data_IF_749033529287
#
_entry.id   IF_749033529287
#
_cell.length_a   1.000
_cell.length_b   1.000
_cell.length_c   1.000
_cell.angle_alpha   90.00
_cell.angle_beta   90.00
_cell.angle_gamma   90.00
#
_symmetry.space_group_name_H-M   'P 1'
#
loop_
_entity.id
_entity.type
_entity.pdbx_description
1 polymer ?
#
# COMPACT_ATOMS: atom_id res chain seq x y z
N UNK A 1 1.11 -14.84 -10.98
CA UNK A 1 1.98 -15.36 -12.35
C UNK A 1 1.56 -14.15 -13.35
N UNK A 2 0.22 -13.94 -13.37
CA UNK A 2 -0.40 -12.37 -14.31
C UNK A 2 0.08 -11.80 -14.37
N UNK A 3 0.19 -11.18 -12.67
CA UNK A 3 1.05 -9.71 -12.54
C UNK A 3 2.43 -9.37 -13.20
N UNK A 4 3.71 -10.36 -13.09
CA UNK A 4 4.78 -11.08 -13.74
C UNK A 4 4.93 -10.38 -15.36
N UNK A 5 3.71 -11.16 -15.79
CA UNK A 5 3.37 -11.41 -17.23
C UNK A 5 3.28 -9.62 -17.86
N UNK A 6 2.44 -9.26 -17.52
CA UNK A 6 1.78 -8.00 -17.46
C UNK A 6 3.27 -7.07 -17.24
N UNK A 7 3.68 -6.91 -15.88
CA UNK A 7 5.29 -6.22 -15.84
C UNK A 7 6.25 -6.14 -16.87
N UNK A 8 6.31 -8.06 -16.84
CA UNK A 8 7.21 -8.24 -18.40
C UNK A 8 7.14 -7.69 -19.59
N UNK A 9 5.69 -7.48 -19.90
CA UNK A 9 5.49 -6.95 -20.98
C UNK A 9 5.57 -5.61 -20.99
N UNK A 10 5.43 -4.69 -20.17
CA UNK A 10 5.54 -3.48 -20.01
C UNK A 10 6.51 -2.80 -20.29
N UNK A 11 7.64 -3.86 -19.44
CA UNK A 11 9.32 -3.55 -19.21
C UNK A 11 9.82 -3.96 -20.89
N UNK A 12 9.40 -5.26 -22.01
CA UNK A 12 9.50 -5.25 -22.69
C UNK A 12 8.94 -4.12 -24.23
N UNK A 13 8.10 -3.82 -23.84
CA UNK A 13 7.59 -2.51 -25.14
C UNK A 13 8.42 -1.29 -24.27
N UNK A 14 9.03 -0.95 -23.55
CA UNK A 14 9.42 -0.10 -22.60
C UNK A 14 10.76 0.00 -23.41
N UNK A 15 11.39 -1.00 -22.98
CA UNK A 15 13.17 -1.23 -23.35
C UNK A 15 13.01 -0.97 -25.17
N UNK A 16 11.93 -2.12 -26.02
CA UNK A 16 12.18 -2.01 -27.13
C UNK A 16 12.07 -0.72 -27.96
N UNK A 17 11.20 -0.08 -27.49
CA UNK A 17 10.43 1.18 -27.78
C UNK A 17 11.74 2.23 -27.39
N UNK A 18 12.17 2.49 -26.49
CA UNK A 18 13.21 3.22 -26.73
C UNK A 18 14.71 2.87 -27.39
N UNK A 19 14.74 1.40 -27.31
CA UNK A 19 16.29 1.09 -28.53
C UNK A 19 15.76 1.60 -29.47
N UNK A 20 14.67 1.49 -30.29
CA UNK A 20 14.32 1.94 -31.45
C UNK A 20 14.06 3.36 -31.51
N UNK A 21 13.84 4.22 -30.65
CA UNK A 21 14.29 5.86 -31.07
C UNK A 21 15.70 6.41 -31.13
N UNK A 22 16.26 5.44 -29.81
CA UNK A 22 17.75 5.83 -29.98
C UNK A 22 18.14 4.99 -31.26
N UNK A 23 18.41 4.23 -31.67
CA UNK A 23 18.98 3.49 -33.40
C UNK A 23 18.43 4.46 -34.07
N UNK A 24 17.16 4.78 -34.47
CA UNK A 24 16.96 5.84 -34.67
C UNK A 24 17.55 7.22 -35.26
N UNK A 25 17.66 7.98 -33.50
CA UNK A 25 18.52 9.12 -33.53
C UNK A 25 20.08 9.14 -33.65
N UNK A 26 20.96 7.98 -33.79
CA UNK A 26 22.15 7.95 -33.95
C UNK A 26 22.34 7.55 -35.74
N UNK A 27 21.33 6.99 -36.32
CA UNK A 27 21.46 6.83 -37.89
C UNK A 27 21.26 8.53 -37.99
N UNK A 28 20.36 9.27 -37.80
CA UNK A 28 20.38 10.28 -38.19
C UNK A 28 21.31 11.45 -37.67
N UNK A 29 22.17 11.04 -36.98
CA UNK A 29 23.63 11.93 -36.24
C UNK A 29 25.15 11.63 -37.21
N UNK A 30 24.64 10.02 -37.61
CA UNK A 30 25.67 9.50 -38.20
C UNK A 30 25.75 9.73 -39.68
N UNK A 31 24.48 10.10 -40.49
CA UNK A 31 23.86 11.17 -41.41
C UNK A 31 24.89 12.98 -41.57
N UNK A 32 25.24 12.71 -40.51
CA UNK A 32 26.03 14.61 -40.15
C UNK A 32 24.87 14.95 -40.16
N UNK A 33 23.88 14.33 -39.56
CA UNK A 33 22.61 16.07 -39.35
C UNK A 33 22.63 16.39 -38.35
N UNK A 34 22.75 17.62 -37.81
CA UNK A 34 22.98 17.96 -36.20
C UNK A 34 21.56 17.94 -35.97
N UNK A 35 21.41 17.49 -34.57
CA UNK A 35 20.15 17.11 -34.13
C UNK A 35 20.23 17.90 -32.86
N UNK A 36 18.57 18.40 -33.18
CA UNK A 36 17.82 19.70 -31.97
C UNK A 36 18.23 18.98 -30.78
N UNK A 37 17.99 17.19 -30.07
CA UNK A 37 17.75 17.15 -28.88
C UNK A 37 18.99 16.28 -28.64
N UNK A 38 19.67 15.67 -27.51
CA UNK A 38 20.19 14.58 -27.42
C UNK A 38 19.38 13.06 -27.87
N UNK A 39 19.90 12.27 -28.21
CA UNK A 39 19.91 10.99 -28.96
C UNK A 39 18.29 10.49 -27.47
N UNK A 40 19.20 10.27 -27.08
CA UNK A 40 18.21 9.62 -25.13
C UNK A 40 17.02 10.33 -25.42
N UNK A 41 16.53 11.39 -25.84
CA UNK A 41 15.62 11.89 -25.51
C UNK A 41 14.56 11.72 -26.70
N UNK A 42 15.23 11.48 -27.78
CA UNK A 42 14.16 10.57 -28.95
C UNK A 42 13.71 9.19 -28.45
N UNK A 43 15.05 8.14 -27.74
CA UNK A 43 14.60 7.26 -27.38
C UNK A 43 13.48 7.22 -26.03
N UNK A 44 13.35 8.07 -25.20
CA UNK A 44 12.04 8.35 -24.27
C UNK A 44 11.28 8.33 -24.87
N UNK A 45 11.09 9.71 -25.91
CA UNK A 45 10.16 9.89 -26.61
C UNK A 45 8.90 8.99 -27.49
N UNK A 46 9.45 8.17 -27.94
CA UNK A 46 8.75 6.76 -28.73
C UNK A 46 8.64 6.07 -27.82
N UNK A 47 8.94 5.39 -26.42
CA UNK A 47 9.10 4.70 -25.29
C UNK A 47 7.85 5.56 -24.65
N UNK A 48 7.75 6.78 -24.35
CA UNK A 48 6.23 7.62 -23.87
C UNK A 48 5.69 7.10 -24.79
N UNK A 49 5.45 7.52 -26.29
CA UNK A 49 4.11 7.17 -27.28
C UNK A 49 3.81 5.72 -27.00
N UNK A 50 4.92 4.70 -26.77
CA UNK A 50 4.06 3.17 -26.94
C UNK A 50 3.54 3.06 -25.40
N UNK A 51 4.25 3.23 -24.13
CA UNK A 51 3.90 2.98 -23.21
C UNK A 51 2.72 3.74 -22.60
N UNK A 52 2.47 4.93 -22.85
CA UNK A 52 1.37 5.42 -22.46
C UNK A 52 -0.08 5.30 -22.43
N UNK A 53 -0.25 4.68 -23.62
CA UNK A 53 -1.49 3.76 -24.25
C UNK A 53 -1.49 2.47 -23.96
N UNK A 54 -0.81 1.72 -23.64
CA UNK A 54 -0.76 0.66 -22.42
C UNK A 54 -0.77 0.56 -21.17
N UNK A 55 -0.41 1.33 -20.86
CA UNK A 55 -0.54 2.08 -19.08
C UNK A 55 -2.06 2.31 -18.86
N UNK A 56 -2.72 3.33 -20.23
CA UNK A 56 -4.08 3.66 -19.40
C UNK A 56 -4.81 2.44 -20.03
N UNK A 57 -4.77 2.00 -21.06
CA UNK A 57 -5.86 0.46 -20.79
C UNK A 57 -5.62 -0.14 -20.08
N UNK A 58 -4.19 -0.76 -19.49
CA UNK A 58 -4.40 -1.86 -18.26
C UNK A 58 -4.60 -1.32 -16.65
N UNK A 59 -4.75 0.49 -16.95
CA UNK A 59 -5.64 1.29 -15.58
C UNK A 59 -6.81 0.92 -15.97
N UNK A 60 -7.66 1.26 -17.18
CA UNK A 60 -8.78 1.35 -17.37
C UNK A 60 -9.59 -0.18 -16.67
N UNK A 61 -8.69 -1.11 -17.48
CA UNK A 61 -9.20 -2.40 -17.11
C UNK A 61 -8.75 -3.06 -15.64
N UNK A 62 -7.90 -2.39 -15.06
CA UNK A 62 -7.88 -2.68 -13.49
C UNK A 62 -8.82 -1.99 -12.83
N UNK A 63 -9.24 -0.56 -13.00
CA UNK A 63 -10.41 0.08 -12.53
C UNK A 63 -12.10 -0.34 -12.71
N UNK A 64 -12.21 -1.12 -14.33
CA UNK A 64 -13.20 -1.60 -14.62
C UNK A 64 -13.52 -3.45 -14.47
N UNK A 65 -12.59 -3.90 -14.00
CA UNK A 65 -12.57 -5.45 -14.04
C UNK A 65 -13.19 -5.72 -12.71
N UNK A 66 -13.09 -5.06 -11.82
CA UNK A 66 -13.85 -5.77 -10.06
C UNK A 66 -15.61 -5.52 -10.78
N UNK A 67 -16.00 -4.17 -11.27
CA UNK A 67 -17.41 -4.40 -11.67
C UNK A 67 -17.74 -4.62 -12.59
N UNK A 68 -16.94 -4.90 -14.10
CA UNK A 68 -17.65 -6.24 -14.93
C UNK A 68 -17.43 -7.48 -14.30
N UNK A 69 -16.36 -8.37 -13.46
CA UNK A 69 -17.14 -9.36 -12.45
C UNK A 69 -17.87 -9.43 -12.04
N UNK A 70 -18.59 -8.56 -11.12
CA UNK A 70 -19.57 -8.14 -10.12
C UNK A 70 -20.98 -8.57 -11.16
N UNK A 71 -21.17 -7.57 -12.24
CA UNK A 71 -22.28 -7.73 -13.04
C UNK A 71 -22.76 -8.94 -14.10
N UNK A 72 -20.92 -9.54 -14.74
CA UNK A 72 -21.20 -11.08 -15.25
C UNK A 72 -21.87 -12.06 -14.25
N UNK A 73 -21.07 -12.13 -12.92
CA UNK A 73 -21.40 -13.21 -12.10
C UNK A 73 -23.07 -13.02 -11.41
N UNK A 74 -23.68 -11.40 -11.82
CA UNK A 74 -25.06 -11.22 -11.30
C UNK A 74 -26.07 -12.47 -12.06
N UNK A 75 -25.45 -11.58 -13.36
CA UNK A 75 -26.12 -12.15 -14.65
C UNK A 75 -26.36 -13.52 -14.85
N UNK A 76 -24.64 -14.62 -14.06
CA UNK A 76 -25.43 -16.25 -14.15
C UNK A 76 -25.73 -16.48 -13.33
N UNK A 77 -26.57 -16.02 -11.87
CA UNK A 77 -27.35 -16.52 -11.05
C UNK A 77 -28.72 -16.20 -10.89
N UNK A 78 -29.22 -17.49 -11.31
CA UNK A 78 -30.97 -18.02 -11.86
C UNK A 78 -31.94 -16.65 -10.69
N UNK A 79 -32.70 -16.28 -11.92
CA UNK A 79 -33.79 -15.40 -11.48
C UNK A 79 -34.56 -16.01 -9.74
N UNK A 80 -34.53 -17.40 -9.67
CA UNK A 80 -35.47 -18.19 -8.45
C UNK A 80 -34.49 -17.46 -7.48
N UNK A 81 -33.14 -17.28 -7.35
CA UNK A 81 -32.36 -16.77 -5.90
C UNK A 81 -32.72 -15.31 -5.60
N UNK A 82 -33.92 -14.82 -4.39
CA UNK A 82 -33.76 -13.99 -3.86
C UNK A 82 -33.08 -12.94 -3.88
N UNK A 83 -32.77 -11.86 -3.96
CA UNK A 83 -31.84 -9.98 -3.69
C UNK A 83 -32.12 -10.42 -1.92
N UNK A 84 -30.57 -10.26 -1.87
CA UNK A 84 -30.00 -10.31 -0.47
C UNK A 84 -28.89 -11.14 -0.28
N UNK A 85 -28.98 -12.03 1.01
CA UNK A 85 -27.89 -12.72 1.65
C UNK A 85 -27.89 -14.10 0.52
N UNK A 86 -28.59 -14.65 0.28
CA UNK A 86 -28.77 -15.25 -0.45
C UNK A 86 -28.27 -15.30 -1.68
N UNK A 87 -28.35 -14.62 -2.14
CA UNK A 87 -28.01 -14.23 -3.42
C UNK A 87 -26.62 -13.53 -3.35
N UNK A 88 -25.39 -12.96 -2.52
CA UNK A 88 -24.39 -12.49 -1.90
C UNK A 88 -23.19 -13.84 -2.10
N UNK A 89 -24.19 -15.08 -0.93
CA UNK A 89 -23.79 -16.15 -1.33
C UNK A 89 -23.52 -17.32 -2.28
N UNK A 90 -24.54 -17.31 -3.01
CA UNK A 90 -24.61 -17.73 -5.01
C UNK A 90 -23.39 -16.91 -5.50
N UNK A 91 -23.46 -15.77 -5.46
CA UNK A 91 -22.03 -14.99 -5.90
C UNK A 91 -20.87 -15.10 -5.71
N UNK A 92 -20.81 -15.87 -4.28
CA UNK A 92 -19.39 -16.08 -3.81
C UNK A 92 -18.74 -17.26 -4.28
N UNK A 93 -20.03 -18.49 -3.86
CA UNK A 93 -19.65 -19.91 -4.41
C UNK A 93 -19.35 -19.62 -5.82
N UNK A 94 -19.79 -18.96 -6.83
CA UNK A 94 -19.40 -19.17 -8.65
C UNK A 94 -18.31 -18.47 -8.03
N UNK A 95 -17.66 -17.79 -7.43
CA UNK A 95 -16.59 -16.76 -7.31
C UNK A 95 -15.38 -17.76 -7.08
N UNK A 96 -15.93 -18.66 -5.90
CA UNK A 96 -15.18 -19.54 -5.39
C UNK A 96 -14.18 -20.74 -6.41
N UNK A 97 -15.52 -21.28 -7.65
CA UNK A 97 -15.60 -21.85 -8.83
C UNK A 97 -14.65 -21.44 -9.78
N UNK A 98 -14.52 -20.00 -10.15
CA UNK A 98 -13.98 -19.76 -11.11
C UNK A 98 -12.53 -19.45 -10.31
N UNK A 99 -12.31 -19.63 -9.43
CA UNK A 99 -10.67 -19.57 -9.13
C UNK A 99 -10.06 -21.15 -8.55
N UNK A 100 -10.64 -21.99 -9.04
CA UNK A 100 -10.45 -23.50 -8.18
C UNK A 100 -10.24 -23.86 -6.87
N UNK A 101 -10.80 -22.94 -6.15
CA UNK A 101 -11.18 -23.48 -4.65
C UNK A 101 -11.78 -24.48 -4.46
N UNK A 102 -12.97 -24.63 -4.90
CA UNK A 102 -14.03 -25.55 -4.89
C UNK A 102 -14.76 -24.61 -4.07
N UNK A 103 -16.14 -25.28 -3.86
CA UNK A 103 -17.44 -24.95 -2.69
C UNK A 103 -17.49 -25.84 -1.66
N UNK A 104 -17.97 -25.39 -0.34
CA UNK A 104 -18.63 -26.57 0.61
C UNK A 104 -20.22 -26.90 0.11
N UNK A 105 -20.23 -28.22 0.87
CA UNK A 105 -21.58 -28.77 0.35
C UNK A 105 -21.84 -29.27 -1.29
N UNK A 106 -23.18 -29.44 -0.98
CA UNK A 106 -23.49 -30.05 -2.70
C UNK A 106 -23.61 -29.26 -3.57
N UNK A 107 -22.97 -29.23 -4.90
CA UNK A 107 -22.97 -28.31 -6.13
C UNK A 107 -23.88 -28.70 -6.79
N UNK A 108 -24.76 -27.37 -6.61
CA UNK A 108 -26.15 -27.24 -7.44
C UNK A 108 -25.72 -27.41 -9.30
N UNK A 109 -26.28 -27.49 -9.93
CA UNK A 109 -26.55 -27.72 -11.81
C UNK A 109 -25.84 -26.86 -12.00
N UNK A 110 -26.88 -25.28 -12.10
CA UNK A 110 -25.61 -24.17 -12.61
C UNK A 110 -24.56 -23.93 -12.18
N UNK A 111 -24.21 -23.99 -10.82
CA UNK A 111 -23.21 -23.14 -10.06
C UNK A 111 -21.84 -23.78 -10.78
N UNK A 112 -21.66 -24.85 -11.71
CA UNK A 112 -20.39 -25.59 -12.37
C UNK A 112 -19.83 -24.71 -13.67
N UNK A 113 -20.94 -25.11 -14.38
CA UNK A 113 -21.21 -24.19 -15.69
C UNK A 113 -20.87 -22.49 -15.38
N UNK A 114 -21.71 -21.90 -14.25
CA UNK A 114 -21.23 -20.66 -14.00
C UNK A 114 -20.07 -19.91 -13.60
N UNK A 115 -19.26 -21.32 -12.82
CA UNK A 115 -17.80 -20.75 -12.29
C UNK A 115 -16.97 -20.77 -13.50
N UNK A 116 -16.97 -22.03 -14.39
CA UNK A 116 -16.50 -22.14 -15.71
C UNK A 116 -16.59 -20.99 -16.86
N UNK A 117 -18.05 -20.25 -17.30
CA UNK A 117 -17.89 -19.36 -17.69
C UNK A 117 -17.69 -17.71 -17.07
N UNK A 118 -17.51 -17.67 -15.64
CA UNK A 118 -16.90 -16.44 -14.67
C UNK A 118 -15.04 -16.72 -15.13
N UNK A 119 -14.67 -17.85 -15.08
CA UNK A 119 -13.48 -18.05 -15.41
C UNK A 119 -13.13 -17.77 -16.58
N UNK A 120 -13.57 -17.91 -17.72
CA UNK A 120 -13.14 -17.30 -19.11
C UNK A 120 -13.80 -16.13 -19.41
N UNK A 121 -14.66 -15.75 -18.95
CA UNK A 121 -14.75 -14.30 -19.18
C UNK A 121 -13.74 -12.97 -18.67
N UNK A 122 -13.48 -13.58 -17.59
CA UNK A 122 -12.43 -13.29 -16.41
C UNK A 122 -10.97 -13.19 -17.56
N UNK A 123 -10.54 -14.47 -17.79
CA UNK A 123 -9.12 -14.57 -18.64
C UNK A 123 -9.50 -13.57 -20.38
N UNK A 124 -10.80 -13.88 -21.06
CA UNK A 124 -11.18 -13.43 -22.43
C UNK A 124 -10.85 -11.41 -21.92
N UNK A 125 -11.71 -10.88 -21.09
CA UNK A 125 -11.38 -9.77 -20.41
C UNK A 125 -9.98 -9.26 -20.88
N UNK A 126 -8.63 -9.62 -19.54
CA UNK A 126 -7.84 -9.91 -19.75
C UNK A 126 -6.95 -9.72 -20.56
N UNK A 127 -7.40 -10.85 -21.43
CA UNK A 127 -6.28 -10.69 -22.77
C UNK A 127 -6.65 -9.93 -24.07
N UNK A 128 -8.21 -9.47 -23.84
CA UNK A 128 -8.64 -8.16 -24.72
C UNK A 128 -8.07 -7.38 -24.20
N UNK A 129 -8.04 -6.88 -22.84
CA UNK A 129 -7.25 -5.23 -22.31
C UNK A 129 -5.78 -5.67 -23.03
N UNK A 130 -5.21 -6.89 -22.52
CA UNK A 130 -3.57 -7.16 -22.54
C UNK A 130 -3.45 -7.17 -24.59
N UNK A 131 -4.61 -7.49 -25.51
CA UNK A 131 -4.12 -7.26 -26.48
C UNK A 131 -4.22 -5.72 -27.60
N UNK A 132 -5.48 -4.91 -26.83
CA UNK A 132 -5.99 -3.54 -27.53
C UNK A 132 -4.70 -2.87 -26.92
N UNK A 133 -4.10 -3.19 -25.44
CA UNK A 133 -2.67 -2.13 -25.27
C UNK A 133 -1.58 -2.59 -26.04
N UNK A 134 -1.42 -4.08 -26.26
CA UNK A 134 0.01 -4.40 -27.49
C UNK A 134 -0.56 -3.73 -28.37
N UNK A 135 -1.86 -3.57 -29.12
CA UNK A 135 -1.88 -2.97 -30.30
C UNK A 135 -1.42 -0.96 -30.49
N UNK A 136 -2.13 -0.58 -29.17
CA UNK A 136 -1.91 0.41 -29.11
C UNK A 136 -0.45 0.88 -29.45
N UNK A 137 0.60 0.08 -28.24
CA UNK A 137 1.72 0.54 -28.37
C UNK A 137 2.36 0.38 -29.17
N UNK A 138 2.22 -0.94 -30.04
CA UNK A 138 2.53 -0.81 -31.22
C UNK A 138 2.52 0.29 -32.41
N UNK A 139 1.35 0.53 -32.10
CA UNK A 139 0.90 2.14 -32.83
C UNK A 139 1.59 2.88 -32.80
N UNK A 140 1.76 3.51 -31.45
CA UNK A 140 2.63 4.64 -31.02
C UNK A 140 4.03 4.24 -31.10
N UNK A 141 4.17 2.96 -31.28
CA UNK A 141 5.75 2.85 -31.61
C UNK A 141 6.00 3.47 -32.89
N UNK A 142 5.27 2.51 -34.18
CA UNK A 142 5.33 3.04 -35.51
C UNK A 142 4.80 4.77 -35.92
N UNK A 143 3.75 4.84 -35.01
CA UNK A 143 3.73 6.53 -35.49
C UNK A 143 4.66 7.39 -35.05
N UNK A 144 5.05 7.34 -33.13
CA UNK A 144 6.53 8.06 -33.29
C UNK A 144 7.57 8.35 -33.72
N UNK A 145 7.92 7.04 -34.31
CA UNK A 145 9.14 6.62 -35.07
C UNK A 145 8.72 7.37 -36.69
N UNK A 146 8.18 6.66 -37.56
CA UNK A 146 7.70 7.67 -38.63
C UNK A 146 8.08 9.20 -37.89
N UNK A 147 7.48 10.01 -37.19
CA UNK A 147 7.51 10.99 -36.98
C UNK A 147 9.12 12.07 -36.55
N UNK A 148 9.44 10.75 -36.31
CA UNK A 148 11.53 11.19 -35.85
C UNK A 148 12.05 12.02 -36.82
N UNK A 149 12.93 13.23 -36.80
CA UNK A 149 13.22 14.14 -37.69
C UNK A 149 14.42 14.69 -36.53
N UNK A 150 15.51 14.92 -37.44
CA UNK A 150 16.57 15.73 -36.54
C UNK A 150 16.15 17.30 -35.74
N UNK A 151 15.23 17.41 -36.37
CA UNK A 151 14.29 18.90 -35.99
C UNK A 151 13.45 18.95 -34.95
N UNK A 152 12.85 17.67 -34.11
CA UNK A 152 11.82 17.24 -33.20
C UNK A 152 12.32 17.02 -32.35
N UNK A 153 12.04 17.89 -31.40
CA UNK A 153 12.10 19.06 -29.99
C UNK A 153 11.72 17.81 -28.76
N UNK A 154 12.39 17.25 -29.13
CA UNK A 154 11.90 15.69 -28.61
C UNK A 154 12.30 15.73 -26.54
N UNK A 155 13.51 16.69 -26.33
CA UNK A 155 13.54 17.05 -24.94
C UNK A 155 12.23 17.54 -24.35
N UNK A 156 11.59 18.50 -25.08
CA UNK A 156 10.45 19.45 -24.67
C UNK A 156 8.97 18.72 -24.50
N UNK A 157 8.77 17.97 -25.12
CA UNK A 157 7.67 16.61 -25.10
C UNK A 157 7.90 15.62 -23.83
N UNK A 158 8.98 15.61 -23.97
CA UNK A 158 9.26 14.82 -22.98
C UNK A 158 9.07 15.49 -21.40
N UNK A 159 9.69 16.35 -20.91
CA UNK A 159 9.68 17.16 -20.14
C UNK A 159 8.07 17.88 -19.40
N UNK A 160 7.23 17.65 -20.62
CA UNK A 160 6.08 18.17 -20.60
C UNK A 160 5.42 16.62 -20.07
N UNK A 161 5.51 15.53 -20.73
CA UNK A 161 4.95 14.66 -20.19
C UNK A 161 5.39 14.53 -18.52
N UNK A 162 6.82 14.63 -18.27
CA UNK A 162 7.46 14.29 -16.96
C UNK A 162 6.32 15.39 -15.92
N UNK A 163 6.38 16.66 -16.12
CA UNK A 163 5.85 17.82 -15.80
C UNK A 163 4.48 17.69 -15.11
N UNK A 164 3.64 16.87 -16.37
CA UNK A 164 2.19 16.57 -16.08
C UNK A 164 2.41 15.43 -15.25
N UNK A 165 2.88 14.41 -15.54
CA UNK A 165 3.24 13.18 -14.02
C UNK A 165 3.22 14.21 -13.05
N UNK A 166 4.13 14.81 -12.59
CA UNK A 166 4.15 15.77 -11.49
C UNK A 166 3.38 16.47 -10.91
N UNK A 167 2.54 17.08 -11.78
CA UNK A 167 1.62 18.27 -11.47
C UNK A 167 0.23 16.90 -11.19
N UNK A 168 0.17 15.50 -11.94
CA UNK A 168 -0.95 14.66 -11.83
C UNK A 168 -0.84 14.38 -10.20
N UNK A 169 0.11 14.08 -10.05
CA UNK A 169 0.93 13.03 -8.61
C UNK A 169 0.60 14.04 -7.34
N UNK A 170 1.20 15.31 -7.66
CA UNK A 170 0.83 17.04 -6.81
C UNK A 170 -0.62 17.03 -6.45
N UNK A 171 -1.69 17.05 -7.10
CA UNK A 171 -2.94 17.29 -7.12
C UNK A 171 -3.42 16.12 -6.64
N UNK A 172 -3.19 14.46 -6.84
CA UNK A 172 -3.44 13.34 -6.48
C UNK A 172 -3.29 13.31 -4.79
N UNK A 173 -2.30 13.78 -4.15
CA UNK A 173 -1.83 14.28 -2.83
C UNK A 173 -2.71 15.29 -2.50
N UNK A 174 -2.34 16.31 -2.72
CA UNK A 174 -3.23 17.12 -2.39
C UNK A 174 -5.11 16.67 -1.73
N UNK A 175 -5.64 15.89 -2.92
CA UNK A 175 -6.57 15.79 -2.45
C UNK A 175 -6.66 14.38 -1.65
N UNK A 176 -5.90 13.49 -2.10
CA UNK A 176 -5.99 12.67 -0.36
C UNK A 176 -5.51 13.15 0.96
N UNK A 177 -4.47 14.00 1.10
CA UNK A 177 -4.39 14.63 2.10
C UNK A 177 -5.93 15.36 2.74
N UNK A 178 -6.45 16.35 1.77
CA UNK A 178 -7.56 16.51 1.83
C UNK A 178 -8.82 15.82 2.55
N UNK A 179 -8.78 14.94 1.80
CA UNK A 179 -9.59 14.02 2.27
C UNK A 179 -9.35 13.21 3.27
N UNK A 180 -8.29 12.98 3.58
CA UNK A 180 -7.89 12.54 5.15
C UNK A 180 -8.70 13.47 6.39
N UNK A 181 -8.19 15.15 5.69
CA UNK A 181 -8.35 15.78 6.87
C UNK A 181 -10.00 15.87 6.84
N UNK A 182 -10.38 16.12 5.91
CA UNK A 182 -12.22 16.04 5.66
C UNK A 182 -12.89 14.83 6.28
N UNK A 183 -12.13 13.77 6.26
CA UNK A 183 -12.84 12.57 6.78
C UNK A 183 -12.51 12.23 8.60
N UNK A 184 -11.50 12.78 8.79
CA UNK A 184 -11.23 12.70 10.16
C UNK A 184 -12.02 13.82 10.84
N UNK A 185 -12.37 14.80 10.22
CA UNK A 185 -13.31 16.01 10.65
C UNK A 185 -14.76 15.36 10.89
N UNK A 186 -14.88 14.91 9.73
CA UNK A 186 -16.86 14.02 9.86
C UNK A 186 -16.64 13.45 11.17
N UNK A 187 -16.06 12.27 10.92
CA UNK A 187 -15.97 10.62 12.03
C UNK A 187 -15.83 11.63 13.25
N UNK A 188 -15.02 12.75 13.50
CA UNK A 188 -14.91 13.45 14.92
C UNK A 188 -15.83 14.20 15.35
N UNK A 189 -16.81 14.54 14.34
CA UNK A 189 -17.82 15.80 15.03
C UNK A 189 -18.65 14.48 14.99
N UNK A 190 -18.87 13.17 14.29
CA UNK A 190 -19.95 12.41 14.37
C UNK A 190 -19.66 11.55 15.45
N UNK A 191 -18.57 11.37 16.29
CA UNK A 191 -18.09 10.53 17.33
C UNK A 191 -18.54 11.53 18.51
N UNK A 192 -18.32 12.72 18.04
CA UNK A 192 -18.89 14.31 19.77
C UNK A 192 -20.74 14.46 19.36
N UNK A 193 -21.16 13.59 18.73
CA UNK A 193 -22.60 13.34 18.50
C UNK A 193 -23.10 12.49 19.58
N UNK A 194 -22.39 11.18 19.86
CA UNK A 194 -22.60 10.08 20.62
C UNK A 194 -21.90 10.26 22.32
N UNK A 195 -20.76 10.87 22.28
CA UNK A 195 -19.95 11.02 23.19
C UNK A 195 -19.56 13.12 23.76
N UNK A 196 -19.94 12.94 24.89
CA UNK A 196 -19.88 14.11 25.13
C UNK A 196 -18.31 14.95 25.25
N UNK A 197 -17.98 16.25 24.46
CA UNK A 197 -17.02 16.77 24.71
C UNK A 197 -15.91 16.61 25.73
N UNK A 198 -16.84 16.69 26.65
CA UNK A 198 -16.85 17.40 28.38
C UNK A 198 -16.28 15.53 28.84
N UNK A 199 -16.57 14.80 28.62
CA UNK A 199 -16.43 13.20 28.98
C UNK A 199 -15.25 13.31 28.29
N UNK A 200 -15.33 13.13 26.73
CA UNK A 200 -14.05 12.42 26.43
C UNK A 200 -12.58 13.38 26.96
N UNK A 201 -12.67 14.47 26.78
CA UNK A 201 -11.46 15.38 27.33
C UNK A 201 -10.96 14.98 28.94
N UNK A 202 -12.27 15.04 29.70
CA UNK A 202 -11.87 15.15 31.36
C UNK A 202 -11.91 13.88 32.14
N UNK A 203 -12.64 12.69 31.12
CA UNK A 203 -12.75 11.61 31.63
C UNK A 203 -11.59 10.86 32.33
N UNK A 204 -11.65 10.01 33.24
CA UNK A 204 -10.49 9.47 33.90
C UNK A 204 -11.08 7.92 33.55
N UNK A 205 -12.25 7.31 32.52
CA UNK A 205 -12.08 5.82 32.46
C UNK A 205 -11.96 5.78 30.84
N UNK A 206 -11.39 4.70 30.23
CA UNK A 206 -10.94 4.60 29.53
C UNK A 206 -11.84 2.87 29.00
N UNK A 207 -13.03 2.56 28.86
CA UNK A 207 -13.38 1.62 28.07
C UNK A 207 -14.61 1.51 27.22
N UNK A 208 -14.26 2.06 25.68
CA UNK A 208 -14.91 1.82 25.13
C UNK A 208 -15.81 -0.08 24.82
N UNK A 209 -16.73 0.15 25.44
CA UNK A 209 -17.46 -0.97 25.22
C UNK A 209 -18.31 -0.98 24.30
N UNK A 210 -18.47 -1.57 23.23
CA UNK A 210 -19.42 -1.78 22.22
C UNK A 210 -21.05 -1.93 22.66
N UNK A 211 -22.25 -0.92 23.03
CA UNK A 211 -23.39 -1.24 23.07
C UNK A 211 -24.39 -1.23 21.92
N UNK A 212 -24.58 -2.56 21.28
CA UNK A 212 -25.21 -2.34 20.23
C UNK A 212 -27.19 -2.34 20.67
N UNK A 213 -27.16 -2.05 21.55
CA UNK A 213 -28.36 -2.20 22.36
C UNK A 213 -28.38 -1.40 23.24
N UNK A 214 -29.61 0.02 22.77
CA UNK A 214 -30.05 0.70 23.73
C UNK A 214 -29.43 2.02 23.95
N UNK A 215 -29.99 3.02 23.73
CA UNK A 215 -29.56 4.60 23.90
C UNK A 215 -29.26 5.44 25.18
N UNK A 216 -28.16 4.17 25.76
CA UNK A 216 -27.12 5.06 26.83
C UNK A 216 -25.84 4.32 26.11
N UNK A 217 -25.23 5.17 26.06
CA UNK A 217 -23.66 5.30 25.77
C UNK A 217 -23.34 5.06 26.72
N UNK A 218 -23.13 3.69 27.53
CA UNK A 218 -22.40 3.28 28.83
C UNK A 218 -20.87 3.22 28.38
N UNK A 219 -20.18 3.39 27.61
CA UNK A 219 -18.77 3.33 27.43
C UNK A 219 -18.11 4.57 27.93
N UNK A 220 -16.87 4.49 28.60
CA UNK A 220 -16.11 5.28 28.98
C UNK A 220 -14.83 5.29 27.71
N UNK A 221 -15.08 6.84 27.34
CA UNK A 221 -14.24 7.04 26.08
C UNK A 221 -13.31 8.83 26.52
N UNK A 222 -12.87 8.53 28.21
CA UNK A 222 -11.94 9.71 28.73
C UNK A 222 -10.47 9.28 28.08
N UNK A 223 -10.20 10.49 27.35
CA UNK A 223 -8.60 10.65 26.66
C UNK A 223 -7.60 10.89 28.10
N UNK A 224 -7.65 10.77 29.78
CA UNK A 224 -6.83 11.03 30.29
C UNK A 224 -5.80 10.06 30.44
N UNK A 225 -6.84 8.83 30.92
CA UNK A 225 -5.63 7.73 31.02
C UNK A 225 -4.70 7.34 29.91
N UNK A 226 -5.36 7.47 28.46
CA UNK A 226 -4.20 7.44 27.48
C UNK A 226 -2.94 8.41 27.15
N UNK A 227 -3.61 9.92 27.82
CA UNK A 227 -2.51 10.88 27.69
C UNK A 227 -1.47 10.46 29.19
N UNK A 228 -1.73 10.07 29.98
CA UNK A 228 -1.20 9.72 31.19
C UNK A 228 -0.01 8.89 30.63
N UNK A 229 -1.12 6.81 30.69
CA UNK A 229 -0.16 6.29 29.93
C UNK A 229 1.23 6.29 28.93
N UNK A 230 0.78 7.40 27.61
CA UNK A 230 1.90 7.32 27.02
C UNK A 230 2.96 8.49 27.31
N UNK A 231 2.48 9.66 28.40
CA UNK A 231 3.45 10.19 29.47
C UNK A 231 4.15 9.42 30.04
N UNK A 232 3.64 8.62 30.43
CA UNK A 232 3.99 7.45 31.52
C UNK A 232 5.24 6.43 30.87
N UNK A 233 5.11 5.70 29.99
CA UNK A 233 5.71 4.99 28.94
C UNK A 233 6.88 5.82 28.36
N UNK A 234 6.53 7.09 27.72
CA UNK A 234 7.67 7.67 27.00
C UNK A 234 8.53 8.54 27.90
N UNK A 235 8.50 8.93 29.55
CA UNK A 235 9.28 9.29 31.07
C UNK A 235 10.11 8.17 31.05
N UNK A 236 9.23 6.68 31.10
CA UNK A 236 10.06 5.77 31.49
C UNK A 236 11.01 5.12 30.40
N UNK A 237 10.66 4.96 29.18
CA UNK A 237 11.46 5.01 28.08
C UNK A 237 12.80 6.24 27.89
N UNK A 238 12.78 7.35 28.26
CA UNK A 238 13.76 8.19 28.37
C UNK A 238 14.45 8.15 29.07
N UNK A 239 14.22 7.75 30.57
CA UNK A 239 14.90 7.38 31.51
C UNK A 239 15.92 6.20 31.52
N UNK A 240 15.74 5.43 30.33
CA UNK A 240 16.12 4.22 30.37
C UNK A 240 17.02 4.36 29.18
N UNK A 241 16.49 4.71 28.11
CA UNK A 241 17.02 5.17 26.43
C UNK A 241 18.14 6.24 26.74
N UNK A 242 18.23 7.13 27.36
CA UNK A 242 18.96 8.31 27.26
C UNK A 242 20.31 8.23 28.23
N UNK A 243 20.13 7.38 29.26
CA UNK A 243 21.35 7.23 29.88
C UNK A 243 22.13 5.66 29.05
N UNK A 244 21.47 5.01 28.60
CA UNK A 244 22.14 3.44 28.22
C UNK A 244 22.67 4.13 26.45
N UNK A 245 21.95 5.03 25.46
CA UNK A 245 22.35 5.19 24.39
C UNK A 245 23.24 6.28 24.46
N UNK A 246 23.12 7.55 25.49
CA UNK A 246 24.65 8.31 25.23
C UNK A 246 25.51 7.38 26.15
N UNK A 247 25.80 7.05 26.95
CA UNK A 247 26.59 5.93 27.70
C UNK A 247 27.09 5.03 26.33
N UNK A 248 26.23 4.56 25.38
CA UNK A 248 26.91 3.56 24.38
C UNK A 248 27.52 4.59 22.95
N UNK A 249 27.07 5.45 22.64
CA UNK A 249 27.53 6.44 21.67
C UNK A 249 28.69 6.95 22.61
N UNK A 250 28.94 7.44 23.40
CA UNK A 250 30.36 7.97 24.05
C UNK A 250 31.50 6.55 23.69
N UNK A 251 30.95 5.47 24.57
CA UNK A 251 32.05 4.21 24.49
C UNK A 251 31.73 3.62 23.21
N UNK A 252 31.44 4.01 22.19
CA UNK A 252 31.73 3.31 21.00
C UNK A 252 32.61 4.47 20.00
N UNK A 253 32.54 5.64 20.48
CA UNK A 253 33.54 6.71 19.91
C UNK A 253 34.59 6.77 20.59
N UNK A 254 34.95 6.21 21.87
CA UNK A 254 36.17 6.97 22.87
C UNK A 254 37.25 5.73 23.42
N UNK A 255 36.28 5.00 23.09
CA UNK A 255 36.96 3.58 24.15
C UNK A 255 36.68 2.19 23.50
N UNK A 256 35.59 2.15 22.38
CA UNK A 256 35.87 0.78 21.61
C UNK A 256 36.63 0.96 20.37
N UNK A 257 37.34 -0.47 20.06
CA UNK A 257 38.39 -0.67 19.10
C UNK A 257 37.59 -0.44 17.65
N UNK A 258 38.13 -0.39 16.89
CA UNK A 258 37.77 -0.31 15.41
C UNK A 258 37.02 -1.43 14.59
N UNK A 259 37.70 -2.79 15.09
CA UNK A 259 36.63 -3.59 14.55
C UNK A 259 35.59 -4.04 15.54
N UNK A 260 35.50 -3.81 16.75
CA UNK A 260 33.93 -3.76 17.56
C UNK A 260 33.19 -2.65 16.88
N UNK A 261 33.68 -1.37 17.06
CA UNK A 261 32.52 -0.40 16.49
C UNK A 261 32.16 -0.71 14.74
N UNK A 262 32.74 -1.39 14.17
CA UNK A 262 32.49 -2.06 12.60
C UNK A 262 31.38 -2.84 12.76
N UNK A 263 31.27 -3.73 14.02
CA UNK A 263 30.09 -4.92 13.93
C UNK A 263 29.00 -4.09 14.81
N UNK A 264 29.28 -3.60 15.91
CA UNK A 264 28.07 -2.67 16.89
C UNK A 264 27.20 -1.62 16.66
N UNK A 265 27.91 -1.12 15.31
CA UNK A 265 27.51 -0.12 15.25
C UNK A 265 26.38 -0.33 13.83
N UNK A 266 26.44 -0.96 12.76
CA UNK A 266 25.51 -1.63 11.98
C UNK A 266 24.50 -2.18 12.81
N UNK A 267 24.92 -3.24 13.75
CA UNK A 267 24.04 -3.73 14.40
C UNK A 267 22.50 -3.21 14.97
N UNK A 268 23.19 -1.81 15.63
CA UNK A 268 22.34 -1.25 16.27
C UNK A 268 21.20 -0.36 14.97
N UNK A 269 21.79 0.06 13.92
CA UNK A 269 21.47 0.56 13.15
C UNK A 269 19.95 -0.50 12.57
N UNK A 270 20.47 -1.65 12.59
CA UNK A 270 19.71 -2.38 11.89
C UNK A 270 18.59 -2.70 12.59
N UNK A 271 18.82 -2.92 14.22
CA UNK A 271 17.77 -2.83 15.17
C UNK A 271 17.00 -1.66 15.34
N UNK A 272 17.77 -0.67 15.01
CA UNK A 272 16.54 0.72 14.86
C UNK A 272 15.27 0.55 13.72
N UNK A 273 15.30 -0.28 12.81
CA UNK A 273 15.09 -0.64 11.29
C UNK A 273 13.78 -1.46 12.32
N UNK A 274 14.35 -2.06 13.09
CA UNK A 274 12.91 -2.94 13.21
C UNK A 274 11.53 -2.62 13.86
N UNK A 275 10.39 -3.10 12.84
CA UNK A 275 9.30 -2.40 13.51
C UNK A 275 8.50 -2.32 15.16
N UNK A 276 8.45 -1.46 14.87
CA UNK A 276 7.65 -1.05 17.05
C UNK A 276 6.61 -2.30 17.47
N UNK A 277 5.28 -2.31 16.39
CA UNK A 277 4.61 -3.51 17.07
C UNK A 277 5.48 -5.08 17.60
N UNK A 278 6.68 -5.44 16.84
CA UNK A 278 7.64 -6.27 17.31
C UNK A 278 8.26 -6.47 18.58
N UNK A 279 8.50 -5.38 18.82
CA UNK A 279 8.85 -4.59 19.85
C UNK A 279 8.03 -4.87 21.27
N UNK A 280 6.50 -4.51 20.74
CA UNK A 280 5.54 -4.27 21.93
C UNK A 280 5.21 -6.12 22.19
N UNK A 281 5.32 -6.91 21.16
CA UNK A 281 5.00 -8.55 21.15
C UNK A 281 6.12 -9.22 21.57
N UNK A 282 7.76 -8.44 21.99
CA UNK A 282 8.57 -8.94 22.78
C UNK A 282 8.36 -8.71 24.08
N UNK A 283 8.17 -7.38 23.91
CA UNK A 283 7.58 -6.42 25.66
C UNK A 283 6.42 -6.84 26.40
N UNK A 284 5.49 -7.97 25.38
CA UNK A 284 4.09 -8.54 26.55
C UNK A 284 4.86 -9.87 26.63
N UNK A 285 5.60 -10.65 25.73
CA UNK A 285 5.52 -11.85 25.92
C UNK A 285 6.72 -12.49 26.82
N UNK A 286 7.91 -11.66 26.57
CA UNK A 286 9.04 -11.80 27.30
C UNK A 286 9.24 -11.04 28.56
N UNK A 287 9.50 -9.79 28.16
CA UNK A 287 9.73 -9.23 29.26
C UNK A 287 9.06 -9.20 30.42
N UNK A 288 7.24 -8.90 30.17
CA UNK A 288 6.28 -8.40 31.08
C UNK A 288 6.36 -10.02 32.52
N UNK A 289 6.19 -11.30 31.54
CA UNK A 289 6.50 -11.75 32.39
C UNK A 289 7.77 -12.10 33.34
N UNK A 290 8.71 -11.60 32.78
CA UNK A 290 10.02 -11.84 33.43
C UNK A 290 9.87 -10.50 34.82
N UNK A 291 9.47 -8.99 34.17
CA UNK A 291 9.27 -8.03 35.22
C UNK A 291 7.97 -8.84 36.13
N UNK A 292 7.24 -9.20 36.23
CA UNK A 292 6.42 -9.98 36.81
C UNK A 292 7.04 -10.90 37.73
N UNK A 293 7.75 -11.25 37.37
CA UNK A 293 8.22 -12.44 38.40
C UNK A 293 9.41 -11.69 39.22
N UNK A 294 9.91 -10.88 38.78
CA UNK A 294 11.14 -10.10 39.53
C UNK A 294 9.88 -9.45 40.62
N UNK A 295 9.43 -8.15 40.07
CA UNK A 295 8.19 -7.54 40.55
C UNK A 295 7.72 -8.64 42.33
N UNK A 296 7.40 -9.75 42.45
CA UNK A 296 6.41 -10.91 42.94
C UNK A 296 8.15 -11.15 44.29
N UNK A 297 8.93 -11.37 43.36
CA UNK A 297 10.52 -11.54 44.22
C UNK A 297 10.60 -10.30 45.64
N UNK A 298 10.43 -9.32 45.02
CA UNK A 298 10.75 -8.36 46.42
C UNK A 298 9.26 -7.30 46.47
N UNK A 299 8.04 -8.39 46.46
CA UNK A 299 6.83 -8.06 47.03
C UNK A 299 5.74 -7.23 46.44
N UNK A 300 6.26 -6.31 45.26
CA UNK A 300 5.14 -5.55 43.85
C UNK A 300 4.90 -6.29 42.85
N UNK A 301 3.52 -5.56 42.96
CA UNK A 301 2.55 -6.42 42.08
C UNK A 301 2.66 -5.81 40.70
N UNK A 302 3.63 -6.19 39.70
CA UNK A 302 3.88 -5.55 38.46
C UNK A 302 3.25 -6.38 37.04
N UNK A 303 1.99 -5.57 36.59
CA UNK A 303 1.43 -6.66 35.84
C UNK A 303 2.32 -6.39 34.14
N UNK A 304 1.84 -7.70 33.62
CA UNK A 304 2.83 -7.66 31.90
C UNK A 304 2.39 -6.60 31.70
N UNK A 305 1.09 -6.23 31.21
CA UNK A 305 0.72 -4.96 30.43
C UNK A 305 0.93 -3.66 31.06
N UNK A 306 1.65 -3.69 32.31
CA UNK A 306 2.39 -2.18 32.60
C UNK A 306 3.19 -1.23 31.97
N UNK A 307 2.72 0.17 32.08
CA UNK A 307 3.39 1.03 30.85
C UNK A 307 4.99 0.89 31.63
N UNK A 308 5.43 0.16 32.57
CA UNK A 308 6.90 -0.07 33.01
C UNK A 308 7.75 -1.06 32.22
N UNK A 309 6.83 -2.14 31.83
CA UNK A 309 7.12 -3.40 30.32
C UNK A 309 7.45 -2.38 29.15
N UNK A 310 6.12 -1.34 29.09
CA UNK A 310 6.51 -0.90 27.76
C UNK A 310 7.59 -0.11 27.67
N UNK A 311 7.57 0.66 28.47
CA UNK A 311 8.59 1.96 28.50
C UNK A 311 9.95 1.03 28.46
N UNK A 312 10.24 0.33 29.25
CA UNK A 312 11.95 -0.37 29.47
C UNK A 312 12.19 -1.00 28.27
N UNK A 313 11.28 -1.39 27.36
CA UNK A 313 11.60 -2.24 26.19
C UNK A 313 11.63 -0.66 24.80
N UNK A 314 10.89 -0.19 24.57
CA UNK A 314 10.99 0.87 23.75
C UNK A 314 11.95 2.10 24.19
N UNK A 315 12.20 2.10 25.38
CA UNK A 315 13.39 2.96 25.92
C UNK A 315 14.80 2.27 25.31
#
# INVERSE_FOLDING_TARGET
MISLAITVLVLAVLAIAYRTGLSRSLGLAREGVRLHSRPQYHGALVALWATIPLLLVLLIWGLASGWLDAWYTDSLIPSGIAAGPDRVAAAQRVNNLATGFGVAGDLADWEGPAGQALAAFRQAILLGAVALGAILAIGGLVFARGRLTARTRARNQVETVIKLALILCSVIAIFTTLGIVISLIFETVRFFTFVSPSEFFFGTVWNPRYSTTSNAATGGYGMLPLLVGTLMIATIAMLVAIPVGLMTAVWLTQYASPRLRNIVKPAVEVLAGIPTIVYGFFALVTVGPFLHGAGAAIGLDVNATSALTAGIVMG
#
